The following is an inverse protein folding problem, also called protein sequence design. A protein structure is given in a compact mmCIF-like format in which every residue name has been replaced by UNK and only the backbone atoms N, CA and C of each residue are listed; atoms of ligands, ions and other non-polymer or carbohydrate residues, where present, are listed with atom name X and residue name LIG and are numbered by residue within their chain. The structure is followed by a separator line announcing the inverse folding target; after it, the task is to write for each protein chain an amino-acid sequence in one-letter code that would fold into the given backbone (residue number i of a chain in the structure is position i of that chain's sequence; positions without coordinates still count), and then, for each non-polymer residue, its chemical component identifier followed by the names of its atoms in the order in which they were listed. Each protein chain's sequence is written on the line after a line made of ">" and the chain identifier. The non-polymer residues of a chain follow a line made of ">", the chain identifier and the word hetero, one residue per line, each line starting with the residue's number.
data_IF_392927427016
#
_entry.id   IF_392927427016
#
_cell.length_a   1.000
_cell.length_b   1.000
_cell.length_c   1.000
_cell.angle_alpha   90.00
_cell.angle_beta   90.00
_cell.angle_gamma   90.00
#
_symmetry.space_group_name_H-M   'P 1'
#
loop_
_entity.id
_entity.type
_entity.pdbx_description
1 polymer ?
#
# COMPACT_ATOMS: atom_id res chain seq x y z
N UNK A 1 -1.75 3.78 12.80
CA UNK A 1 -1.79 3.74 11.61
C UNK A 1 -0.80 3.36 10.42
N UNK A 2 -1.08 2.98 9.04
CA UNK A 2 -0.13 2.31 8.86
C UNK A 2 1.12 3.17 7.66
N UNK A 3 2.08 3.40 7.46
CA UNK A 3 2.95 4.62 7.08
C UNK A 3 3.74 3.71 6.35
N UNK A 4 4.48 4.39 4.92
CA UNK A 4 5.19 4.78 3.85
C UNK A 4 6.71 5.07 4.69
N UNK A 5 6.82 6.01 5.30
CA UNK A 5 7.54 6.33 5.88
C UNK A 5 7.78 6.54 7.05
N UNK A 6 9.01 6.39 8.08
CA UNK A 6 9.07 7.17 9.56
C UNK A 6 10.02 7.82 9.34
N UNK A 7 9.92 9.02 10.40
CA UNK A 7 10.63 10.40 10.01
C UNK A 7 11.26 10.69 11.88
N UNK A 8 11.91 11.30 12.09
CA UNK A 8 12.43 11.58 13.30
C UNK A 8 11.27 12.75 13.85
N UNK A 9 10.94 12.65 15.19
CA UNK A 9 10.05 14.01 15.70
C UNK A 9 9.73 15.08 15.49
N UNK A 10 11.44 15.30 15.14
CA UNK A 10 11.93 16.88 15.10
C UNK A 10 11.51 17.24 13.75
N UNK A 11 11.48 16.28 12.79
CA UNK A 11 10.83 16.34 11.00
C UNK A 11 9.70 17.01 11.22
N UNK A 12 8.71 16.25 12.08
CA UNK A 12 7.17 16.50 12.11
C UNK A 12 6.89 17.48 12.56
N UNK A 13 7.86 18.23 13.58
CA UNK A 13 8.16 19.54 14.45
C UNK A 13 8.29 21.10 13.77
N UNK A 14 9.25 20.52 12.81
CA UNK A 14 9.68 21.79 11.41
C UNK A 14 8.27 22.49 10.81
N UNK A 15 7.28 21.69 11.05
CA UNK A 15 6.04 21.62 9.85
C UNK A 15 5.02 21.59 10.47
N UNK A 16 4.95 21.69 12.18
CA UNK A 16 3.33 21.11 12.42
C UNK A 16 2.28 20.99 12.29
N UNK A 17 1.11 22.23 11.08
CA UNK A 17 0.35 22.62 10.88
C UNK A 17 -0.06 21.52 9.29
N UNK A 18 1.10 20.44 8.92
CA UNK A 18 1.05 19.07 7.98
C UNK A 18 0.61 18.12 8.47
N UNK A 19 1.12 18.16 10.01
CA UNK A 19 0.18 17.22 11.07
C UNK A 19 -1.35 17.32 10.76
N UNK A 20 -1.58 16.35 9.98
CA UNK A 20 -3.28 16.12 10.04
C UNK A 20 -4.06 14.89 10.64
N UNK A 21 -3.14 14.22 11.88
CA UNK A 21 -3.56 13.00 12.91
C UNK A 21 -2.98 13.52 13.86
N UNK A 22 -2.98 14.02 15.44
CA UNK A 22 -2.38 14.41 16.39
C UNK A 22 -1.79 12.73 16.91
N UNK A 23 -0.73 13.10 17.43
CA UNK A 23 -0.42 11.34 17.94
C UNK A 23 -0.74 11.05 19.36
N UNK A 24 -1.48 12.01 20.04
CA UNK A 24 -2.28 11.58 21.67
C UNK A 24 -3.80 10.61 20.85
N UNK A 25 -3.86 10.70 19.25
CA UNK A 25 -5.09 10.11 18.91
C UNK A 25 -4.56 8.77 17.95
N UNK A 26 -3.21 8.37 18.21
CA UNK A 26 -2.72 7.18 17.47
C UNK A 26 -2.41 6.63 18.47
N UNK A 27 -2.66 5.03 18.76
CA UNK A 27 -1.97 4.39 19.32
C UNK A 27 -1.31 3.51 18.84
N UNK A 28 -0.92 2.94 17.88
CA UNK A 28 -0.24 2.19 17.19
C UNK A 28 0.69 3.00 15.68
N UNK A 29 2.03 3.43 15.32
CA UNK A 29 2.54 3.37 13.80
C UNK A 29 3.28 2.53 13.92
N UNK A 30 2.67 1.94 11.86
CA UNK A 30 3.56 0.43 11.70
C UNK A 30 4.23 1.05 10.23
N UNK A 31 5.54 0.93 10.25
CA UNK A 31 5.96 0.75 8.66
C UNK A 31 5.63 0.03 7.95
N UNK A 32 5.33 0.27 7.20
CA UNK A 32 4.92 -0.77 5.96
C UNK A 32 4.32 0.27 4.41
N UNK A 33 5.63 0.12 3.68
CA UNK A 33 5.61 0.32 2.74
C UNK A 33 5.30 -0.22 1.64
N UNK A 34 4.22 0.58 0.85
CA UNK A 34 3.17 0.00 -0.38
C UNK A 34 2.01 -0.49 0.37
N UNK A 35 2.21 -0.06 1.74
CA UNK A 35 0.57 -0.65 2.56
C UNK A 35 -0.61 0.01 2.40
N UNK A 36 -0.90 0.96 1.08
CA UNK A 36 -2.61 1.02 0.39
C UNK A 36 -2.16 0.30 -0.94
N UNK A 37 -1.35 -0.72 -1.34
CA UNK A 37 -1.33 -1.65 -2.28
C UNK A 37 -2.87 -2.09 -2.68
N UNK A 38 -3.32 -2.66 -3.48
CA UNK A 38 -3.15 -1.97 -5.16
C UNK A 38 -3.26 -0.62 -5.29
N UNK A 39 -3.90 0.32 -4.47
CA UNK A 39 -4.38 1.41 -4.37
C UNK A 39 -3.31 2.90 -4.16
N UNK A 40 -3.25 3.60 -4.79
CA UNK A 40 -2.51 4.71 -4.90
C UNK A 40 -2.11 5.48 -3.72
N UNK A 41 -0.73 5.83 -3.13
CA UNK A 41 -0.81 6.89 -2.17
C UNK A 41 0.02 7.61 -2.40
N UNK A 42 -0.41 8.88 -2.34
CA UNK A 42 0.22 10.41 -2.59
C UNK A 42 1.75 10.28 -2.77
N UNK A 43 2.31 11.21 -3.88
CA UNK A 43 3.65 11.20 -3.87
C UNK A 43 4.39 9.98 -3.85
N UNK A 44 4.06 8.94 -3.27
CA UNK A 44 4.57 7.56 -3.24
C UNK A 44 4.68 6.64 -4.30
N UNK A 45 3.31 6.05 -4.68
CA UNK A 45 2.92 5.50 -6.31
C UNK A 45 1.33 5.32 -6.38
N UNK A 46 1.58 5.21 -7.35
CA UNK A 46 -0.17 5.15 -8.12
C UNK A 46 -0.80 3.58 -8.37
N UNK A 47 -1.85 3.70 -8.43
CA UNK A 47 -2.56 2.27 -8.91
C UNK A 47 -2.25 1.64 -9.15
N UNK A 48 -1.99 -0.11 -9.03
CA UNK A 48 -1.83 -0.89 -9.72
C UNK A 48 -3.52 -1.35 -10.29
N UNK A 49 -3.79 -0.91 -11.93
CA UNK A 49 -4.73 -1.22 -12.41
C UNK A 49 -4.67 -2.57 -12.71
N UNK A 50 -3.76 -3.48 -12.73
CA UNK A 50 -3.69 -4.93 -13.37
C UNK A 50 -3.96 -5.92 -12.17
N UNK A 51 -3.26 -5.20 -11.04
CA UNK A 51 -4.17 -6.00 -9.65
C UNK A 51 -5.59 -5.67 -9.81
N UNK A 52 -5.87 -4.28 -9.79
CA UNK A 52 -7.60 -4.15 -9.43
C UNK A 52 -8.35 -4.61 -10.37
N UNK A 53 -7.75 -4.64 -11.90
CA UNK A 53 -8.93 -5.76 -12.47
C UNK A 53 -8.51 -7.27 -12.67
N UNK A 54 -7.27 -8.00 -11.71
CA UNK A 54 -7.20 -9.36 -11.62
C UNK A 54 -8.16 -9.57 -10.27
N UNK A 55 -8.42 -8.73 -9.24
CA UNK A 55 -9.51 -8.75 -7.76
C UNK A 55 -10.78 -8.37 -8.44
N UNK A 56 -11.12 -7.57 -9.66
CA UNK A 56 -12.57 -7.58 -10.25
C UNK A 56 -12.80 -8.35 -11.33
N UNK A 57 -12.00 -9.93 -11.60
CA UNK A 57 -11.98 -10.64 -12.50
C UNK A 57 -13.01 -12.04 -11.30
N UNK A 58 -11.87 -11.96 -10.25
CA UNK A 58 -12.03 -12.87 -9.27
C UNK A 58 -13.38 -12.67 -8.39
N UNK A 59 -13.69 -11.40 -7.92
CA UNK A 59 -14.76 -11.02 -7.55
C UNK A 59 -16.07 -11.15 -7.73
N UNK A 60 -15.80 -10.62 -9.56
CA UNK A 60 -17.38 -11.27 -10.14
C UNK A 60 -18.20 -12.20 -9.67
N UNK A 61 -17.26 -13.48 -9.61
CA UNK A 61 -18.46 -14.67 -8.91
C UNK A 61 -17.92 -15.41 -7.85
N UNK A 62 -18.85 -15.60 -6.58
CA UNK A 62 -18.90 -16.44 -5.50
C UNK A 62 -17.59 -17.25 -5.23
N UNK A 63 -17.64 -17.96 -6.57
CA UNK A 63 -17.14 -19.70 -6.61
C UNK A 63 -15.53 -19.18 -6.78
N UNK A 64 -15.20 -18.10 -7.82
CA UNK A 64 -13.99 -17.96 -7.66
C UNK A 64 -13.17 -16.84 -6.79
N UNK A 65 -13.27 -16.12 -6.01
CA UNK A 65 -12.92 -15.10 -5.12
C UNK A 65 -12.58 -15.83 -4.19
N UNK A 66 -12.95 -16.99 -3.57
CA UNK A 66 -12.20 -17.93 -2.54
C UNK A 66 -10.46 -18.48 -3.41
N UNK A 67 -10.10 -18.65 -4.91
CA UNK A 67 -9.18 -18.76 -5.15
C UNK A 67 -8.54 -17.45 -5.13
N UNK A 68 -8.98 -16.08 -5.11
CA UNK A 68 -7.52 -14.96 -4.93
C UNK A 68 -7.82 -14.90 -3.58
N UNK A 69 -8.54 -15.25 -2.78
CA UNK A 69 -8.26 -14.89 -0.73
C UNK A 69 -7.47 -16.27 -0.59
N UNK A 70 -7.29 -17.00 -1.29
CA UNK A 70 -6.42 -18.42 -0.61
C UNK A 70 -5.24 -17.79 -1.13
N UNK A 71 -4.42 -17.52 -2.66
CA UNK A 71 -3.41 -17.22 -3.48
C UNK A 71 -2.97 -15.85 -2.69
N UNK A 72 -3.73 -14.22 -2.51
CA UNK A 72 -3.16 -13.58 -2.51
C UNK A 72 -3.13 -13.19 -1.05
N UNK A 73 -4.06 -13.27 0.19
CA UNK A 73 -4.50 -13.16 1.73
C UNK A 73 -3.66 -14.38 2.35
N UNK A 74 -4.81 -15.65 2.19
CA UNK A 74 -4.19 -16.72 3.43
C UNK A 74 -3.13 -17.06 3.22
N UNK A 75 -2.83 -17.64 1.83
CA UNK A 75 -1.88 -17.99 1.49
C UNK A 75 -0.31 -17.26 1.23
N UNK A 76 -0.61 -16.03 2.27
CA UNK A 76 0.91 -15.06 2.15
C UNK A 76 1.06 -15.36 3.07
N UNK A 77 2.09 -15.57 3.65
CA UNK A 77 3.13 -15.09 4.94
C UNK A 77 2.88 -13.67 5.60
N UNK A 78 3.47 -12.86 4.85
CA UNK A 78 3.11 -11.30 5.60
C UNK A 78 2.72 -10.51 3.84
N UNK A 79 2.96 -9.00 4.46
CA UNK A 79 2.54 -8.13 3.02
C UNK A 79 3.46 -8.43 2.30
N UNK A 80 5.19 -8.19 2.44
CA UNK A 80 5.77 -8.87 1.44
C UNK A 80 6.00 -9.74 0.33
N UNK A 81 5.71 -11.07 1.22
CA UNK A 81 5.13 -12.28 0.03
C UNK A 81 3.81 -12.27 -0.82
N UNK A 82 2.61 -11.04 -0.05
CA UNK A 82 1.54 -10.46 -0.73
C UNK A 82 2.14 -9.76 -1.99
N UNK A 83 2.79 -8.84 -1.74
CA UNK A 83 3.84 -7.86 -2.83
C UNK A 83 4.65 -8.78 -3.89
N UNK A 84 5.08 -9.72 -3.57
CA UNK A 84 6.13 -11.00 -4.48
C UNK A 84 4.84 -11.58 -5.55
N UNK A 85 3.88 -12.03 -5.00
CA UNK A 85 2.22 -12.15 -5.84
C UNK A 85 2.12 -10.94 -6.86
N UNK A 86 1.54 -10.21 -6.14
CA UNK A 86 1.05 -9.48 -6.86
C UNK A 86 1.79 -8.78 -8.21
N UNK A 87 3.49 -9.17 -8.29
CA UNK A 87 4.45 -8.96 -9.54
C UNK A 87 5.40 -8.45 -9.27
N UNK A 88 5.61 -8.42 -7.55
CA UNK A 88 7.37 -8.15 -6.92
C UNK A 88 7.91 -6.99 -7.71
N UNK A 89 9.10 -6.55 -7.59
CA UNK A 89 9.79 -5.39 -7.29
C UNK A 89 9.56 -4.82 -8.88
N UNK A 90 8.96 -5.37 -10.14
CA UNK A 90 9.26 -5.62 -11.52
C UNK A 90 7.80 -4.32 -11.08
N UNK A 91 7.07 -4.72 -10.72
CA UNK A 91 5.58 -4.36 -10.91
C UNK A 91 5.25 -2.59 -9.95
N UNK A 92 6.18 -3.24 -8.58
CA UNK A 92 6.53 -2.20 -7.53
C UNK A 92 7.39 -0.95 -7.72
N UNK A 93 7.99 -1.20 -8.67
CA UNK A 93 8.81 -0.12 -9.60
C UNK A 93 8.33 1.05 -10.57
N UNK A 94 7.63 0.30 -11.01
CA UNK A 94 6.75 0.24 -12.68
C UNK A 94 5.32 1.55 -11.79
N UNK A 95 5.04 1.33 -10.60
CA UNK A 95 4.23 2.43 -10.45
C UNK A 95 4.60 2.63 -9.32
N UNK A 96 6.25 3.42 -9.06
CA UNK A 96 6.49 4.44 -8.10
C UNK A 96 6.18 5.90 -8.74
N UNK A 97 5.24 6.58 -7.85
CA UNK A 97 5.65 8.31 -8.48
C UNK A 97 6.54 8.59 -8.59
N UNK A 98 6.96 9.31 -10.12
CA UNK A 98 7.77 10.34 -10.29
C UNK A 98 7.70 11.76 -9.16
N UNK A 99 8.47 11.92 -8.71
CA UNK A 99 8.65 13.20 -7.66
C UNK A 99 8.32 14.30 -8.30
N UNK A 100 8.75 15.00 -9.47
CA UNK A 100 7.88 15.75 -10.29
C UNK A 100 6.41 15.71 -10.94
N UNK A 101 5.88 14.72 -10.95
CA UNK A 101 4.44 14.97 -11.55
C UNK A 101 3.81 14.67 -10.24
N UNK A 102 3.65 13.80 -9.04
CA UNK A 102 3.25 13.10 -8.41
C UNK A 102 2.33 12.32 -8.02
N UNK A 103 2.40 11.60 -9.54
CA UNK A 103 1.32 10.35 -9.68
C UNK A 103 2.64 10.05 -10.67
#
# INVERSE_FOLDING_TARGET
>A
MVTEELVPTEYIQRNPERTILPGHRVEAVIHQPFGAYPSACYEYYDFDADHLRLYVGYAKKAETFPDYVNQYILGAKDHWEYLEKAGGLRQLNAIRAEKLLGY
#
